data_IF_811503250174
#
_entry.id   IF_811503250174
#
_cell.length_a   1.000
_cell.length_b   1.000
_cell.length_c   1.000
_cell.angle_alpha   90.00
_cell.angle_beta   90.00
_cell.angle_gamma   90.00
#
_symmetry.space_group_name_H-M   'P 1'
#
loop_
_entity.id
_entity.type
_entity.pdbx_description
1 polymer ?
#
# COMPACT_ATOMS: atom_id res chain seq x y z
N UNK A 1 16.93 -10.03 -4.15
CA UNK A 1 15.10 -9.35 -4.04
C UNK A 1 14.59 -10.92 -4.35
N UNK A 2 13.51 -10.67 -4.13
CA UNK A 2 11.99 -11.63 -4.07
C UNK A 2 11.42 -10.81 -5.38
N UNK A 3 11.92 -11.58 -6.34
CA UNK A 3 10.52 -11.41 -7.45
C UNK A 3 9.33 -10.97 -7.39
N UNK A 4 8.70 -9.28 -7.53
CA UNK A 4 7.54 -9.31 -6.68
C UNK A 4 6.56 -10.01 -7.10
N UNK A 5 6.22 -10.66 -8.54
CA UNK A 5 5.37 -11.58 -9.03
C UNK A 5 4.88 -12.53 -7.69
N UNK A 6 6.49 -13.44 -7.47
CA UNK A 6 6.73 -14.17 -6.58
C UNK A 6 5.62 -13.64 -5.15
N UNK A 7 6.66 -13.21 -4.28
CA UNK A 7 5.84 -12.59 -3.11
C UNK A 7 4.45 -12.42 -3.34
N UNK A 8 4.11 -11.84 -4.40
CA UNK A 8 2.61 -11.16 -4.26
C UNK A 8 1.38 -12.76 -4.39
N UNK A 9 1.98 -13.65 -5.44
CA UNK A 9 1.29 -14.55 -5.46
C UNK A 9 1.26 -15.61 -4.16
N UNK A 10 2.40 -16.01 -3.54
CA UNK A 10 2.59 -16.47 -2.31
C UNK A 10 1.80 -15.95 -1.22
N UNK A 11 1.49 -14.60 -0.86
CA UNK A 11 1.06 -14.08 -0.44
C UNK A 11 -1.02 -13.85 -0.62
N UNK A 12 -1.09 -14.09 -1.45
CA UNK A 12 -2.37 -14.21 -2.35
C UNK A 12 -2.76 -15.29 -1.96
N UNK A 13 -2.16 -16.53 -2.67
CA UNK A 13 -2.24 -18.04 -2.21
C UNK A 13 -2.56 -18.15 -0.85
N UNK A 14 -1.88 -17.72 0.14
CA UNK A 14 -1.93 -17.68 1.54
C UNK A 14 -2.78 -16.85 2.68
N UNK A 15 -3.17 -15.79 1.84
CA UNK A 15 -3.71 -15.05 2.46
C UNK A 15 -4.01 -14.48 3.80
N UNK A 16 -5.34 -15.41 4.10
CA UNK A 16 -5.48 -15.86 5.86
C UNK A 16 -4.34 -16.09 6.55
N UNK A 17 -3.75 -16.73 6.53
CA UNK A 17 -2.67 -17.41 7.22
C UNK A 17 -1.70 -15.66 7.04
N UNK A 18 -1.10 -15.56 6.43
CA UNK A 18 -0.36 -14.65 6.33
C UNK A 18 -1.57 -13.39 7.58
N UNK A 19 -2.26 -12.68 7.49
CA UNK A 19 -3.32 -12.27 8.21
C UNK A 19 -2.92 -12.57 9.54
N UNK A 20 -3.41 -13.80 9.80
CA UNK A 20 -3.39 -14.62 11.55
C UNK A 20 -2.10 -14.29 11.44
N UNK A 21 -0.92 -14.57 10.79
CA UNK A 21 0.24 -14.33 11.61
C UNK A 21 0.50 -12.89 11.92
N UNK A 22 0.10 -11.97 10.95
CA UNK A 22 -0.29 -10.25 12.04
C UNK A 22 -0.83 -10.01 12.53
N UNK A 23 -2.01 -10.28 12.84
CA UNK A 23 -2.94 -10.26 14.04
C UNK A 23 -1.98 -10.79 15.30
N UNK A 24 -1.20 -11.72 14.95
CA UNK A 24 -0.42 -12.66 16.26
C UNK A 24 0.82 -11.64 16.94
N UNK A 25 0.91 -10.92 15.72
CA UNK A 25 2.10 -10.03 16.16
C UNK A 25 1.71 -9.20 17.57
N UNK A 26 3.26 -9.36 18.47
CA UNK A 26 2.57 -9.14 20.04
C UNK A 26 2.27 -7.46 19.97
N UNK A 27 3.04 -6.18 18.76
CA UNK A 27 2.66 -5.36 18.70
C UNK A 27 0.83 -5.22 18.31
N UNK A 28 0.83 -5.86 17.03
CA UNK A 28 -0.37 -5.45 16.13
C UNK A 28 -1.65 -5.75 17.66
N UNK A 29 -1.67 -7.04 18.59
CA UNK A 29 -2.43 -7.72 18.98
C UNK A 29 -2.89 -6.88 20.18
N UNK A 30 -1.69 -6.28 20.49
CA UNK A 30 -1.62 -4.94 21.61
C UNK A 30 -2.35 -3.87 21.18
N UNK A 31 -2.12 -3.30 20.29
CA UNK A 31 -2.59 -2.07 19.63
C UNK A 31 -4.20 -2.42 19.54
N UNK A 32 -4.46 -3.61 18.53
CA UNK A 32 -6.08 -3.82 18.24
C UNK A 32 -7.07 -3.86 19.77
N UNK A 33 -6.41 -4.74 20.67
CA UNK A 33 -6.58 -4.58 21.81
C UNK A 33 -7.31 -3.30 22.58
N UNK A 34 -6.45 -2.07 22.69
CA UNK A 34 -6.24 -0.98 23.42
C UNK A 34 -7.43 -0.27 22.04
N UNK A 35 -7.63 -0.51 21.07
CA UNK A 35 -8.62 0.02 20.08
C UNK A 35 -9.89 -0.26 20.80
N UNK A 36 -10.07 -1.82 20.69
CA UNK A 36 -11.43 -2.11 21.08
C UNK A 36 -12.17 -1.94 22.08
N UNK A 37 -10.92 -1.72 23.30
CA UNK A 37 -11.29 -1.37 24.89
C UNK A 37 -11.89 0.03 24.69
N UNK A 38 -11.48 0.86 24.17
CA UNK A 38 -11.73 2.34 23.95
C UNK A 38 -12.87 2.97 23.16
N UNK A 39 -13.01 2.51 22.16
CA UNK A 39 -13.52 2.84 20.96
C UNK A 39 -14.90 2.89 21.11
N UNK A 40 -15.69 1.93 22.04
CA UNK A 40 -16.43 1.80 22.76
C UNK A 40 -17.59 2.86 23.77
N UNK A 41 -16.23 3.64 23.98
CA UNK A 41 -16.44 4.17 25.13
C UNK A 41 -16.87 5.45 24.65
N UNK A 42 -16.16 5.98 23.50
CA UNK A 42 -15.91 7.33 22.58
C UNK A 42 -17.21 7.53 21.58
N UNK A 43 -18.03 8.68 22.51
CA UNK A 43 -19.40 9.07 21.76
C UNK A 43 -19.63 10.34 20.71
N UNK A 44 -18.44 11.14 21.03
CA UNK A 44 -18.42 12.41 19.97
C UNK A 44 -16.85 12.59 19.17
N UNK A 45 -17.07 13.53 18.18
CA UNK A 45 -16.03 13.44 17.43
C UNK A 45 -14.84 14.13 18.11
N UNK A 46 -14.64 15.18 19.43
CA UNK A 46 -14.04 15.33 20.05
C UNK A 46 -13.27 14.24 20.79
N UNK A 47 -13.85 13.53 21.45
CA UNK A 47 -13.03 12.43 22.00
C UNK A 47 -12.52 11.28 21.29
N UNK A 48 -12.66 11.14 20.01
CA UNK A 48 -11.98 10.43 18.97
C UNK A 48 -11.12 10.71 19.23
N UNK A 49 -10.98 12.40 18.05
CA UNK A 49 -9.62 12.83 17.75
C UNK A 49 -8.65 13.27 19.08
N UNK A 50 -9.16 13.09 20.34
CA UNK A 50 -8.28 13.62 21.07
C UNK A 50 -7.56 12.92 21.65
N UNK A 51 -8.15 10.98 21.76
CA UNK A 51 -7.99 10.25 22.19
C UNK A 51 -6.60 9.44 20.66
N UNK A 52 -5.83 9.89 20.84
CA UNK A 52 -4.45 9.79 20.23
C UNK A 52 -3.97 7.80 19.80
N UNK A 53 -4.33 7.28 20.48
CA UNK A 53 -4.21 6.16 20.10
C UNK A 53 -4.93 5.32 19.14
N UNK A 54 -6.75 6.14 19.74
CA UNK A 54 -7.54 5.36 18.81
C UNK A 54 -7.53 6.21 17.49
N UNK A 55 -7.58 7.58 17.63
CA UNK A 55 -7.16 8.18 16.25
C UNK A 55 -5.88 7.72 15.23
N UNK A 56 -4.64 7.64 15.96
CA UNK A 56 -3.56 7.29 14.98
C UNK A 56 -4.10 5.73 14.44
N UNK A 57 -4.61 4.86 15.34
CA UNK A 57 -4.81 3.48 14.92
C UNK A 57 -6.20 3.52 13.98
N UNK A 58 -7.10 4.17 13.99
CA UNK A 58 -7.86 4.16 13.00
C UNK A 58 -7.25 4.97 11.37
N UNK A 59 -7.10 6.25 11.73
CA UNK A 59 -5.78 6.63 10.74
C UNK A 59 -4.97 5.70 10.11
N UNK A 60 -4.39 4.96 10.80
CA UNK A 60 -3.43 3.82 9.83
C UNK A 60 -4.25 2.48 8.90
N UNK A 61 -5.38 2.43 10.61
CA UNK A 61 -6.53 1.32 9.21
C UNK A 61 -6.60 1.63 7.81
N UNK A 62 -6.75 2.51 7.50
CA UNK A 62 -7.38 3.88 6.70
C UNK A 62 -6.11 4.35 5.41
N UNK A 63 -5.14 3.90 5.85
CA UNK A 63 -3.54 4.30 4.96
C UNK A 63 -3.17 6.16 5.20
N UNK A 64 -4.14 6.57 6.00
CA UNK A 64 -4.19 7.64 6.66
C UNK A 64 -3.10 8.43 7.70
N UNK A 65 -2.30 7.49 7.78
CA UNK A 65 -1.23 7.74 9.15
C UNK A 65 -0.11 8.42 9.26
N UNK A 66 0.12 8.94 7.79
CA UNK A 66 1.11 10.00 7.69
C UNK A 66 -0.20 11.64 7.95
N UNK A 67 -1.12 11.51 7.72
CA UNK A 67 -2.66 12.97 8.21
C UNK A 67 -2.58 13.04 9.16
N UNK A 68 -2.44 11.74 10.41
CA UNK A 68 -2.20 11.63 11.80
C UNK A 68 -2.24 13.35 12.74
N UNK A 69 -1.74 14.14 11.99
CA UNK A 69 -1.51 15.82 12.33
C UNK A 69 -2.32 16.58 12.23
N UNK A 70 -2.95 16.11 11.65
CA UNK A 70 -4.61 16.97 10.77
C UNK A 70 -5.45 17.21 11.37
N UNK A 71 -5.23 16.80 12.81
CA UNK A 71 -6.44 16.71 13.73
C UNK A 71 -7.84 17.86 13.20
N UNK A 72 -7.88 19.41 13.05
CA UNK A 72 -8.68 19.62 12.48
C UNK A 72 -9.40 19.85 11.33
N UNK A 73 -8.51 19.00 10.22
CA UNK A 73 -8.70 18.93 9.26
C UNK A 73 -9.84 17.27 8.81
N UNK A 74 -9.15 16.26 10.26
CA UNK A 74 -10.43 15.31 10.16
C UNK A 74 -11.92 15.66 10.98
N UNK A 75 -11.43 16.72 12.00
CA UNK A 75 -12.62 16.77 12.79
C UNK A 75 -13.41 17.19 11.47
N UNK A 76 -13.50 18.89 10.05
CA UNK A 76 -14.53 19.13 9.84
C UNK A 76 -14.66 17.67 8.33
N UNK A 77 -14.02 16.85 8.71
CA UNK A 77 -13.95 15.63 7.53
C UNK A 77 -15.11 15.01 8.27
N UNK A 78 -15.26 14.67 9.51
CA UNK A 78 -16.76 13.48 10.39
C UNK A 78 -17.60 14.69 10.42
N UNK A 79 -17.23 15.62 10.82
CA UNK A 79 -18.28 16.78 11.20
C UNK A 79 -19.39 17.22 10.10
N UNK A 80 -18.76 17.01 8.85
CA UNK A 80 -19.59 17.15 7.86
C UNK A 80 -20.06 16.28 7.14
N UNK A 81 -19.57 14.94 7.59
CA UNK A 81 -19.86 13.74 7.26
C UNK A 81 -19.44 12.83 5.65
N UNK A 82 -21.07 12.94 5.11
CA UNK A 82 -20.87 12.42 3.39
C UNK A 82 -22.01 12.42 2.66
N UNK A 83 -23.31 12.45 3.44
CA UNK A 83 -24.36 12.69 3.11
C UNK A 83 -24.81 13.76 2.03
N UNK A 84 -24.15 15.37 2.11
CA UNK A 84 -24.08 16.26 1.42
C UNK A 84 -23.21 16.27 0.40
N UNK A 85 -23.56 16.64 -0.86
CA UNK A 85 -22.70 16.58 -1.70
C UNK A 85 -21.96 17.74 -1.70
N UNK A 86 -22.18 18.55 -0.88
CA UNK A 86 -21.41 19.99 -0.82
C UNK A 86 -20.45 19.45 0.53
N UNK A 87 -20.65 18.28 1.17
CA UNK A 87 -19.88 17.64 2.50
C UNK A 87 -17.82 18.34 2.03
N UNK A 88 -17.48 18.28 3.02
CA UNK A 88 -15.99 18.22 2.99
C UNK A 88 -15.08 17.28 2.00
N UNK A 89 -15.63 15.64 2.35
CA UNK A 89 -15.06 15.02 2.11
C UNK A 89 -15.54 14.42 1.02
N UNK A 90 -16.40 14.83 0.06
CA UNK A 90 -17.06 14.82 -1.28
C UNK A 90 -16.37 15.67 -1.77
N UNK A 91 -15.33 16.97 -1.10
CA UNK A 91 -14.57 17.54 -2.44
C UNK A 91 -12.97 17.33 -2.01
N UNK A 92 -12.44 16.28 -1.58
CA UNK A 92 -11.39 16.37 -1.31
C UNK A 92 -10.94 14.86 -2.39
N UNK A 93 -9.47 15.94 -3.00
CA UNK A 93 -9.66 14.53 -4.25
C UNK A 93 -8.93 13.13 -3.51
N UNK A 94 -8.44 12.76 -2.45
CA UNK A 94 -8.07 11.50 -2.12
C UNK A 94 -9.46 11.25 -0.62
N UNK A 95 -9.85 10.31 -1.82
CA UNK A 95 -11.13 9.00 -1.50
C UNK A 95 -10.78 8.60 -0.59
N UNK A 96 -9.94 8.35 0.79
CA UNK A 96 -9.65 8.00 1.75
C UNK A 96 -9.94 8.68 2.81
N UNK A 97 -10.30 10.08 2.76
CA UNK A 97 -10.72 10.90 3.48
C UNK A 97 -12.45 10.13 3.75
N UNK A 98 -13.27 10.42 2.29
CA UNK A 98 -14.71 10.20 2.15
C UNK A 98 -14.89 8.77 2.65
N UNK A 99 -14.53 7.57 2.31
CA UNK A 99 -14.12 6.63 3.20
C UNK A 99 -14.06 6.31 5.01
N UNK A 100 -12.88 6.85 5.29
CA UNK A 100 -13.19 7.13 6.40
C UNK A 100 -14.28 7.85 7.19
N UNK A 101 -14.92 9.18 6.68
CA UNK A 101 -16.07 9.32 7.20
C UNK A 101 -17.12 8.65 6.50
N UNK A 102 -17.10 7.69 5.68
CA UNK A 102 -18.28 6.99 5.63
C UNK A 102 -18.32 6.02 6.80
N UNK A 103 -17.16 5.64 7.07
CA UNK A 103 -17.21 4.45 8.16
C UNK A 103 -17.74 5.22 9.16
N UNK A 104 -17.12 5.99 9.66
CA UNK A 104 -17.14 6.93 11.18
C UNK A 104 -18.03 7.86 10.93
N UNK A 105 -19.05 7.45 10.16
CA UNK A 105 -20.47 8.43 10.12
C UNK A 105 -20.91 9.20 11.63
N UNK A 106 -20.74 9.63 12.33
CA UNK A 106 -21.08 10.62 13.24
C UNK A 106 -22.01 12.02 12.79
N UNK A 107 -21.83 12.49 11.60
CA UNK A 107 -23.13 13.37 11.26
C UNK A 107 -24.30 12.33 11.41
N UNK A 108 -23.93 11.19 10.82
CA UNK A 108 -25.48 10.14 10.36
C UNK A 108 -26.10 10.01 11.85
N UNK A 109 -24.79 9.14 12.61
CA UNK A 109 -25.58 8.16 13.74
C UNK A 109 -25.14 8.41 15.26
N UNK A 110 -24.29 10.10 15.37
CA UNK A 110 -23.75 10.70 16.21
C UNK A 110 -22.61 9.52 17.45
N UNK A 111 -23.70 9.39 18.59
CA UNK A 111 -22.39 8.12 19.35
C UNK A 111 -23.15 7.02 19.04
N UNK A 112 -23.49 6.94 18.27
CA UNK A 112 -24.24 5.31 18.41
C UNK A 112 -22.87 4.68 16.94
N UNK A 113 -22.33 5.59 15.99
CA UNK A 113 -21.00 5.52 15.09
C UNK A 113 -20.19 4.45 15.78
N UNK A 114 -19.62 4.80 17.45
CA UNK A 114 -18.60 3.46 17.89
C UNK A 114 -18.98 2.58 18.03
N UNK A 115 -20.14 2.12 17.87
CA UNK A 115 -21.16 0.63 18.21
C UNK A 115 -21.00 0.02 16.88
N UNK A 116 -21.32 0.44 15.95
CA UNK A 116 -21.15 -0.66 14.79
C UNK A 116 -19.93 -1.32 14.70
N UNK A 117 -20.23 -2.86 14.00
CA UNK A 117 -18.93 -3.68 14.07
C UNK A 117 -18.16 -2.88 12.91
N UNK A 118 -18.54 -2.37 12.24
CA UNK A 118 -17.26 -1.52 11.37
C UNK A 118 -16.12 -0.87 11.74
N UNK A 119 -17.00 -0.23 12.57
CA UNK A 119 -15.73 0.96 13.56
C UNK A 119 -15.39 -0.01 14.72
N UNK A 120 -15.49 -1.10 14.74
CA UNK A 120 -15.00 -1.80 15.62
C UNK A 120 -13.66 -2.82 14.76
N UNK A 121 -14.52 -4.23 14.87
CA UNK A 121 -13.88 -5.25 14.47
C UNK A 121 -13.22 -4.97 12.72
N UNK A 122 -14.06 -4.07 12.22
CA UNK A 122 -13.79 -3.79 10.71
C UNK A 122 -13.01 -2.52 10.88
N UNK A 123 -12.08 -1.93 11.88
CA UNK A 123 -11.36 -1.47 12.06
C UNK A 123 -10.21 -2.08 12.12
N UNK A 124 -10.33 -3.45 13.19
CA UNK A 124 -9.21 -4.03 13.33
C UNK A 124 -8.50 -4.87 12.09
N UNK A 125 -9.78 -5.50 11.42
CA UNK A 125 -9.19 -5.97 10.38
C UNK A 125 -8.94 -5.29 9.33
N UNK A 126 -9.07 -4.32 8.97
CA UNK A 126 -8.19 -2.75 8.13
C UNK A 126 -7.02 -2.92 8.63
N UNK A 127 -7.25 -2.49 10.07
CA UNK A 127 -5.36 -2.04 10.17
C UNK A 127 -4.52 -3.61 9.99
N UNK A 128 -5.04 -4.64 10.73
CA UNK A 128 -3.92 -6.03 10.25
C UNK A 128 -3.84 -5.78 9.00
N UNK A 129 -4.70 -5.51 8.32
CA UNK A 129 -4.67 -5.69 6.06
C UNK A 129 -3.55 -4.67 6.63
N UNK A 130 -3.29 -3.73 6.38
CA UNK A 130 -2.23 -2.47 6.56
C UNK A 130 -1.20 -2.69 6.86
N UNK A 131 -1.31 -3.07 8.31
CA UNK A 131 -0.06 -3.58 8.91
C UNK A 131 0.53 -4.44 8.23
N UNK A 132 -0.24 -5.58 7.53
CA UNK A 132 0.65 -6.45 6.39
C UNK A 132 1.22 -6.03 5.47
N UNK A 133 0.28 -5.08 4.94
CA UNK A 133 0.86 -4.29 3.29
C UNK A 133 2.28 -3.30 3.69
N UNK A 134 2.11 -2.39 4.76
CA UNK A 134 3.58 -2.06 5.15
C UNK A 134 4.82 -2.77 5.45
N UNK A 135 4.56 -4.11 6.19
CA UNK A 135 5.82 -5.01 6.59
C UNK A 135 6.11 -5.14 5.27
N UNK A 136 5.43 -5.67 4.22
CA UNK A 136 5.59 -6.24 2.55
C UNK A 136 6.68 -4.86 2.14
N UNK A 137 5.86 -3.78 2.34
CA UNK A 137 6.57 -2.42 1.29
C UNK A 137 7.81 -2.00 2.20
N UNK A 138 8.03 -2.36 3.21
CA UNK A 138 9.60 -2.12 3.99
C UNK A 138 10.48 -3.35 3.49
N UNK A 139 10.18 -4.27 2.42
CA UNK A 139 10.81 -5.33 1.83
C UNK A 139 10.93 -4.85 0.22
N UNK A 140 9.44 -4.65 -0.21
CA UNK A 140 9.36 -4.40 -0.80
C UNK A 140 8.30 -3.79 -1.75
N UNK A 141 7.74 -2.44 -1.96
CA UNK A 141 7.11 -1.40 -1.86
C UNK A 141 5.94 -1.56 -3.16
N UNK A 142 6.87 -2.56 -4.58
CA UNK A 142 5.58 -3.23 -5.64
C UNK A 142 5.02 -4.06 -5.06
N UNK A 143 5.31 -4.86 -3.71
CA UNK A 143 4.36 -5.96 -3.35
C UNK A 143 3.14 -5.04 -2.70
N UNK A 144 3.43 -4.27 -1.57
CA UNK A 144 2.54 -3.44 -0.77
C UNK A 144 1.56 -2.71 -1.96
N UNK A 145 2.47 -2.25 -2.98
CA UNK A 145 1.25 -1.64 -4.15
C UNK A 145 0.46 -2.22 -4.79
N UNK A 146 0.79 -3.84 -4.87
CA UNK A 146 0.38 -4.98 -5.38
C UNK A 146 -0.64 -5.01 -4.53
N UNK A 147 -0.65 -5.49 -3.23
CA UNK A 147 -1.68 -5.97 -2.74
C UNK A 147 -2.77 -4.91 -1.89
N UNK A 148 -2.14 -3.06 -2.08
CA UNK A 148 -3.48 -2.41 -1.96
C UNK A 148 -4.29 -2.21 -3.07
N UNK A 149 -3.59 -2.47 -4.01
CA UNK A 149 -4.47 -2.31 -5.55
C UNK A 149 -5.18 -3.47 -5.64
N UNK A 150 -4.84 -5.00 -5.64
CA UNK A 150 -6.06 -5.82 -4.95
C UNK A 150 -6.78 -5.69 -4.37
N UNK A 151 -6.79 -5.17 -3.29
CA UNK A 151 -7.73 -4.74 -2.35
C UNK A 151 -8.62 -3.74 -2.39
N UNK A 152 -8.50 -3.18 -3.33
CA UNK A 152 -9.47 -1.63 -3.71
C UNK A 152 -10.09 -1.91 -5.02
N UNK A 153 -9.32 -3.03 -5.62
CA UNK A 153 -9.87 -2.50 -7.20
C UNK A 153 -11.38 -3.01 -7.85
N UNK A 154 -12.15 -3.81 -6.75
CA UNK A 154 -13.28 -4.07 -6.76
C UNK A 154 -14.00 -2.26 -6.78
N UNK A 155 -13.77 -1.53 -5.83
CA UNK A 155 -14.44 -0.48 -5.53
C UNK A 155 -14.49 0.73 -6.27
N UNK A 156 -13.21 0.64 -7.17
CA UNK A 156 -13.04 1.50 -8.93
C UNK A 156 -13.99 1.48 -10.22
N UNK A 157 -14.77 2.61 -9.81
CA UNK A 157 -15.65 2.65 -11.03
C UNK A 157 -14.97 3.58 -12.41
N UNK A 158 -14.35 4.48 -12.03
CA UNK A 158 -13.59 5.58 -13.06
C UNK A 158 -12.08 5.36 -13.12
N UNK A 159 -11.57 6.01 -13.85
CA UNK A 159 -10.36 6.15 -13.84
C UNK A 159 -9.93 7.85 -12.93
N UNK A 160 -10.68 8.39 -12.86
CA UNK A 160 -10.25 9.50 -11.44
C UNK A 160 -10.82 8.82 -10.31
N UNK A 161 -11.07 7.73 -9.80
CA UNK A 161 -11.14 7.23 -8.71
C UNK A 161 -9.87 6.16 -8.40
N UNK A 162 -9.64 6.07 -9.35
CA UNK A 162 -7.94 5.18 -9.60
C UNK A 162 -6.87 6.19 -9.50
N UNK A 163 -7.20 7.48 -9.55
CA UNK A 163 -5.88 8.70 -9.68
C UNK A 163 -5.95 9.73 -8.13
N UNK A 164 -6.97 9.15 -7.67
CA UNK A 164 -7.62 9.98 -6.02
C UNK A 164 -6.68 8.96 -5.08
N UNK A 165 -6.72 7.93 -5.13
CA UNK A 165 -5.91 7.60 -4.14
C UNK A 165 -4.14 7.53 -4.84
N UNK A 166 -3.35 7.97 -4.18
CA UNK A 166 -1.72 8.09 -4.36
C UNK A 166 -1.02 6.53 -4.71
N UNK A 167 -1.30 5.49 -3.71
CA UNK A 167 -0.99 3.92 -4.43
C UNK A 167 -1.74 3.54 -5.35
N UNK A 168 -3.39 3.75 -5.51
CA UNK A 168 -3.63 3.23 -6.65
C UNK A 168 -3.22 4.01 -8.16
N UNK A 169 -2.94 5.55 -8.01
CA UNK A 169 -2.84 6.17 -8.96
C UNK A 169 -1.06 6.03 -9.19
N UNK A 170 0.08 5.32 -8.68
CA UNK A 170 1.19 4.83 -8.64
C UNK A 170 1.45 3.53 -9.64
N UNK A 171 0.21 2.39 -9.51
CA UNK A 171 0.06 1.63 -9.93
C UNK A 171 -0.44 1.63 -11.45
N UNK A 172 -1.51 2.54 -11.41
CA UNK A 172 -2.04 2.83 -12.69
C UNK A 172 -0.99 3.40 -13.08
N UNK A 173 -0.30 4.78 -13.25
CA UNK A 173 0.95 4.92 -13.80
C UNK A 173 1.90 4.11 -14.58
N UNK A 174 2.35 3.30 -13.54
CA UNK A 174 2.92 1.84 -13.79
C UNK A 174 2.61 0.87 -14.88
N UNK A 175 1.68 0.83 -14.64
CA UNK A 175 0.53 -0.10 -16.11
C UNK A 175 0.49 0.87 -17.20
N UNK A 176 0.12 2.35 -17.18
CA UNK A 176 0.33 3.15 -18.73
C UNK A 176 1.42 3.67 -18.95
N UNK A 177 2.45 3.04 -18.25
CA UNK A 177 3.67 3.49 -18.72
C UNK A 177 3.87 5.36 -18.38
N UNK A 178 3.45 5.70 -17.89
CA UNK A 178 3.43 7.59 -17.56
C UNK A 178 4.78 7.03 -16.97
N UNK A 179 5.46 7.57 -17.27
CA UNK A 179 6.67 8.45 -15.74
C UNK A 179 6.53 9.35 -14.81
N UNK A 180 7.42 9.25 -13.74
CA UNK A 180 6.95 10.06 -12.73
C UNK A 180 6.91 11.28 -13.02
N UNK A 181 7.80 12.05 -13.92
CA UNK A 181 8.06 13.66 -14.54
C UNK A 181 6.70 14.00 -15.13
N UNK A 182 5.99 12.70 -15.83
CA UNK A 182 4.45 13.24 -16.03
C UNK A 182 3.27 12.90 -15.13
N UNK A 183 3.72 12.38 -13.99
CA UNK A 183 2.30 12.60 -12.93
C UNK A 183 1.95 14.19 -12.55
N UNK A 184 2.83 15.01 -13.24
CA UNK A 184 2.05 16.53 -13.14
C UNK A 184 1.24 17.08 -13.98
N UNK A 185 0.95 16.60 -15.10
CA UNK A 185 0.17 16.59 -16.03
C UNK A 185 -1.09 16.50 -15.68
N UNK A 186 -2.09 17.72 -16.28
CA UNK A 186 -3.57 17.03 -15.88
C UNK A 186 -4.55 15.97 -15.67
N UNK A 187 -4.86 15.96 -14.65
CA UNK A 187 -5.47 14.94 -14.00
C UNK A 187 -6.52 14.19 -15.23
N UNK A 188 -7.57 15.07 -16.13
CA UNK A 188 -8.05 14.81 -17.12
C UNK A 188 -7.25 13.83 -18.31
N UNK A 189 -6.18 14.52 -18.70
CA UNK A 189 -4.91 13.43 -20.02
C UNK A 189 -4.71 12.13 -18.97
N UNK A 190 -4.13 12.34 -17.89
CA UNK A 190 -3.67 11.18 -16.66
C UNK A 190 -4.46 9.82 -16.93
N UNK A 191 -6.29 10.54 -16.82
CA UNK A 191 -7.35 9.32 -16.69
C UNK A 191 -7.66 8.74 -18.46
N UNK A 192 -7.38 9.80 -19.43
CA UNK A 192 -7.14 9.34 -20.92
C UNK A 192 -6.41 8.58 -20.79
N UNK A 193 -5.22 8.37 -20.62
CA UNK A 193 -3.90 7.28 -21.01
C UNK A 193 -4.25 6.30 -19.99
N UNK A 194 -4.74 6.48 -18.88
CA UNK A 194 -5.02 5.36 -18.08
C UNK A 194 -6.58 4.44 -18.58
N UNK A 195 -7.11 5.21 -18.95
CA UNK A 195 -8.48 4.41 -19.95
C UNK A 195 -8.01 3.76 -20.98
N UNK A 196 -7.13 4.00 -21.62
CA UNK A 196 -6.98 3.70 -23.02
C UNK A 196 -6.16 1.59 -22.64
N UNK A 197 -5.11 1.94 -21.62
CA UNK A 197 -4.35 0.70 -21.08
C UNK A 197 -5.38 -0.28 -19.87
N UNK A 198 -6.16 -0.14 -19.22
CA UNK A 198 -7.00 -0.29 -18.12
C UNK A 198 -8.38 -0.37 -18.38
N UNK A 199 -8.48 -1.24 -18.55
CA UNK A 199 -10.48 -1.52 -18.42
C UNK A 199 -10.68 -1.38 -17.52
N UNK A 200 -11.58 -0.75 -16.69
CA UNK A 200 -11.99 -0.46 -15.47
C UNK A 200 -12.87 -1.44 -15.46
N UNK A 201 -13.86 -2.24 -16.14
CA UNK A 201 -14.85 -3.83 -16.09
C UNK A 201 -14.22 -4.56 -15.43
N UNK A 202 -12.62 -4.87 -16.04
CA UNK A 202 -11.98 -5.88 -15.75
C UNK A 202 -11.61 -5.44 -13.95
N UNK A 203 -11.81 -4.04 -13.42
CA UNK A 203 -11.29 -4.15 -11.92
C UNK A 203 -12.26 -5.16 -11.21
N UNK A 204 -13.55 -5.17 -11.75
CA UNK A 204 -14.44 -5.99 -11.05
C UNK A 204 -14.16 -7.17 -10.88
N UNK A 205 -13.14 -7.64 -12.06
CA UNK A 205 -12.76 -9.51 -11.64
C UNK A 205 -12.02 -9.54 -11.29
N UNK A 206 -11.71 -10.46 -10.29
CA UNK A 206 -10.39 -11.05 -9.52
C UNK A 206 -9.31 -11.77 -10.10
N UNK A 207 -9.74 -12.00 -11.52
CA UNK A 207 -8.96 -13.22 -11.79
C UNK A 207 -8.31 -12.07 -13.22
N UNK A 208 -9.23 -11.55 -13.87
CA UNK A 208 -8.20 -10.06 -13.85
C UNK A 208 -7.40 -8.94 -13.56
N UNK A 209 -7.90 -8.49 -12.31
CA UNK A 209 -7.00 -7.44 -11.05
C UNK A 209 -5.50 -8.96 -11.18
N UNK A 210 -5.39 -10.37 -10.91
CA UNK A 210 -4.61 -10.90 -11.04
C UNK A 210 -3.16 -11.32 -12.21
N UNK A 211 -4.06 -10.54 -13.26
CA UNK A 211 -3.42 -10.98 -15.02
C UNK A 211 -2.63 -9.04 -14.70
N UNK A 212 -3.78 -8.32 -14.37
CA UNK A 212 -2.96 -6.93 -14.43
C UNK A 212 -1.93 -6.81 -13.26
N UNK A 213 -1.76 -7.68 -12.28
CA UNK A 213 -0.75 -7.48 -11.31
C UNK A 213 0.40 -8.04 -11.44
N UNK A 214 0.26 -9.67 -12.38
CA UNK A 214 1.50 -9.65 -13.11
C UNK A 214 2.04 -8.95 -14.08
N UNK A 215 1.51 -8.31 -14.98
CA UNK A 215 2.23 -7.16 -15.81
C UNK A 215 2.83 -6.18 -15.15
N UNK A 216 1.31 -5.39 -14.00
CA UNK A 216 2.33 -4.15 -12.84
C UNK A 216 4.07 -4.77 -12.62
N UNK A 217 4.04 -5.95 -11.78
CA UNK A 217 5.24 -6.25 -10.97
C UNK A 217 6.09 -6.23 -12.21
N UNK A 218 5.82 -7.13 -12.97
CA UNK A 218 7.01 -6.95 -14.41
C UNK A 218 7.50 -5.36 -14.53
N UNK A 219 6.72 -4.31 -14.94
CA UNK A 219 7.40 -3.35 -14.99
C UNK A 219 7.44 -2.95 -13.81
N UNK A 220 6.97 -2.93 -12.77
CA UNK A 220 7.88 -1.92 -11.67
C UNK A 220 9.05 -3.12 -11.28
N UNK A 221 9.28 -4.14 -11.03
CA UNK A 221 10.91 -4.46 -11.43
C UNK A 221 11.84 -4.04 -12.31
N UNK A 222 11.05 -3.94 -13.70
CA UNK A 222 12.11 -3.35 -14.03
C UNK A 222 12.40 -2.15 -13.97
N UNK A 223 11.54 -0.77 -13.87
CA UNK A 223 12.00 0.37 -13.43
C UNK A 223 12.81 0.51 -11.97
N UNK A 224 12.41 -0.31 -11.09
CA UNK A 224 12.82 -0.20 -9.61
C UNK A 224 13.81 -0.97 -9.71
N UNK A 225 14.30 -2.24 -10.36
CA UNK A 225 15.69 -2.60 -10.05
C UNK A 225 16.58 -1.67 -9.83
N UNK A 226 17.33 -1.60 -8.88
CA UNK A 226 18.46 -1.13 -8.72
C UNK A 226 19.63 -2.12 -9.70
N UNK A 227 20.25 -1.85 -10.54
CA UNK A 227 21.23 -2.66 -11.02
C UNK A 227 22.03 -3.39 -10.07
N UNK A 228 21.88 -4.20 -9.04
CA UNK A 228 22.43 -4.56 -8.20
C UNK A 228 22.07 -5.93 -8.35
N UNK A 229 22.07 -6.51 -10.33
CA UNK A 229 21.87 -8.14 -10.86
C UNK A 229 23.58 -8.59 -10.35
N UNK A 230 23.52 -9.23 -9.58
CA UNK A 230 24.53 -10.10 -9.34
C UNK A 230 23.96 -11.20 -10.37
N UNK A 231 24.11 -10.93 -11.61
CA UNK A 231 23.88 -11.52 -12.62
C UNK A 231 24.32 -12.85 -12.02
N UNK A 232 23.12 -14.21 -12.33
CA UNK A 232 23.25 -15.09 -11.89
C UNK A 232 24.26 -15.85 -13.45
N UNK A 233 25.13 -16.28 -13.35
CA UNK A 233 25.98 -17.09 -13.95
C UNK A 233 25.21 -18.11 -14.48
N UNK A 234 24.27 -18.08 -15.26
CA UNK A 234 23.58 -18.76 -16.25
C UNK A 234 24.53 -19.09 -17.61
N UNK A 235 26.04 -19.90 -17.55
CA UNK A 235 26.67 -19.85 -18.23
C UNK A 235 27.02 -21.28 -18.52
N UNK A 236 25.94 -21.60 -19.03
CA UNK A 236 25.46 -22.98 -20.68
C UNK A 236 27.22 -23.29 -20.57
N UNK A 237 27.61 -24.77 -19.97
CA UNK A 237 27.69 -25.48 -20.83
C UNK A 237 29.63 -24.94 -21.48
N UNK A 238 30.50 -25.55 -20.44
CA UNK A 238 32.15 -26.22 -21.19
C UNK A 238 33.29 -25.26 -20.10
N UNK A 239 33.73 -26.35 -19.23
CA UNK A 239 35.02 -26.04 -19.36
C UNK A 239 36.35 -25.37 -18.58
N UNK A 240 36.34 -25.28 -17.32
CA UNK A 240 37.25 -25.55 -16.46
C UNK A 240 38.20 -23.86 -16.74
N UNK A 241 37.43 -22.76 -16.08
CA UNK A 241 38.30 -21.64 -15.80
C UNK A 241 38.46 -21.70 -14.13
N UNK A 242 39.47 -22.36 -13.62
CA UNK A 242 39.63 -21.87 -11.79
C UNK A 242 39.72 -20.39 -11.97
N UNK A 243 38.92 -20.06 -11.20
CA UNK A 243 38.72 -18.67 -10.98
C UNK A 243 39.75 -17.94 -9.87
N UNK A 244 40.84 -16.97 -10.09
CA UNK A 244 41.81 -16.24 -9.96
C UNK A 244 40.83 -15.97 -8.50
N UNK A 245 41.11 -15.81 -7.66
CA UNK A 245 40.61 -14.72 -6.20
C UNK A 245 40.91 -13.38 -6.11
N UNK A 246 39.99 -12.70 -6.08
CA UNK A 246 40.93 -11.14 -6.24
C UNK A 246 41.97 -10.80 -5.11
N UNK A 247 42.07 -12.11 -3.79
CA UNK A 247 42.91 -12.32 -2.58
C UNK A 247 44.15 -12.20 -3.55
N UNK A 248 44.11 -13.25 -4.64
CA UNK A 248 45.66 -13.55 -5.34
C UNK A 248 46.36 -12.18 -6.14
N UNK A 249 45.10 -11.83 -6.91
CA UNK A 249 45.92 -10.35 -7.57
C UNK A 249 46.38 -9.19 -6.49
N UNK A 250 45.57 -9.23 -5.12
CA UNK A 250 46.25 -8.41 -4.03
C UNK A 250 47.73 -8.92 -3.99
N UNK A 251 47.64 -10.25 -3.53
CA UNK A 251 49.03 -10.69 -2.83
C UNK A 251 50.59 -10.91 -4.18
N UNK A 252 50.07 -10.48 -4.86
CA UNK A 252 50.78 -10.06 -6.49
C UNK A 252 51.54 -8.93 -6.14
N UNK A 253 50.59 -7.91 -5.88
CA UNK A 253 51.09 -6.54 -5.87
C UNK A 253 51.97 -6.05 -4.94
N UNK A 254 52.04 -6.87 -3.56
CA UNK A 254 52.94 -7.01 -2.60
C UNK A 254 54.49 -7.45 -2.64
N UNK A 255 54.69 -8.44 -3.79
CA UNK A 255 55.91 -8.84 -4.08
C UNK A 255 57.10 -7.64 -5.02
N UNK A 256 57.89 -6.87 -3.65
CA UNK A 256 58.59 -6.01 -4.19
C UNK A 256 59.50 -6.86 -4.60
N UNK A 257 59.91 -6.76 -6.13
CA UNK A 257 61.30 -7.10 -7.12
C UNK A 257 62.62 -6.37 -5.91
N UNK A 258 63.06 -7.32 -5.34
CA UNK A 258 63.74 -6.94 -4.49
C UNK A 258 65.29 -7.65 -5.09
N UNK A 259 66.28 -6.82 -6.15
CA UNK A 259 67.46 -7.64 -6.62
C UNK A 259 68.29 -7.36 -5.49
N UNK A 260 69.27 -8.36 -5.51
CA UNK A 260 70.50 -8.10 -5.54
C UNK A 260 71.09 -9.59 -6.27
#
# INVERSE_FOLDING_TARGET
MIDTSLRLTMLNSNMSKSLDTVRKDPLVDRLSEKYLDKIRDIKTIDEFIEDYDVFSYAMKAYGLEDMTYAKAYMHKVLEEGISSDDAFANKITDERFRTFAEAFNFEQFGEATTSFEEVQQGVVDKYVRQSLEDQEGEENAGVQLGLYFQRKASEIKNPLELLADPALAEVARTLAGIPNEAAGADLDVQAAMIEERIDIEDLQDPDKVKELLVRFTALWDLENQNVSASVPNILLNGNNMVSMDESLLASLQGLKLGGF
#
